data_IF_966974364640
#
_entry.id   IF_966974364640
#
_cell.length_a   1.000
_cell.length_b   1.000
_cell.length_c   1.000
_cell.angle_alpha   90.00
_cell.angle_beta   90.00
_cell.angle_gamma   90.00
#
_symmetry.space_group_name_H-M   'P 1'
#
loop_
_entity.id
_entity.type
_entity.pdbx_description
1 polymer ?
#
# COMPACT_ATOMS: atom_id res chain seq x y z
N UNK A 1 15.82 -50.31 -1.47
CA UNK A 1 15.08 -49.66 -2.22
C UNK A 1 15.26 -48.18 -1.84
N UNK A 2 15.90 -47.32 -2.44
CA UNK A 2 16.04 -46.00 -2.23
C UNK A 2 14.76 -44.65 -3.18
N UNK A 3 14.40 -44.12 -2.44
CA UNK A 3 13.06 -43.65 -2.62
C UNK A 3 13.75 -41.84 -3.51
N UNK A 4 13.39 -41.42 -4.24
CA UNK A 4 13.81 -40.58 -4.83
C UNK A 4 12.56 -39.68 -5.01
N UNK A 5 12.33 -38.80 -3.85
CA UNK A 5 11.83 -37.40 -3.76
C UNK A 5 12.46 -36.58 -4.87
N UNK A 6 11.46 -36.61 -6.22
CA UNK A 6 11.65 -35.47 -6.81
C UNK A 6 11.36 -34.11 -6.87
N UNK A 7 11.59 -33.35 -5.97
CA UNK A 7 11.09 -32.08 -5.72
C UNK A 7 10.53 -31.25 -7.00
N UNK A 8 8.97 -30.75 -7.11
CA UNK A 8 8.23 -30.62 -8.28
C UNK A 8 9.46 -29.17 -8.40
N UNK A 9 10.00 -29.05 -9.63
CA UNK A 9 10.79 -28.12 -10.60
C UNK A 9 9.90 -27.36 -10.98
N UNK A 10 10.07 -25.65 -10.03
CA UNK A 10 9.14 -24.18 -10.30
C UNK A 10 9.80 -23.84 -11.52
N UNK A 11 8.48 -23.57 -12.66
CA UNK A 11 8.51 -23.29 -14.14
C UNK A 11 8.87 -21.65 -14.39
N UNK A 12 10.14 -21.09 -14.50
CA UNK A 12 9.89 -19.66 -14.39
C UNK A 12 9.15 -19.35 -15.74
N UNK A 13 7.74 -18.34 -15.41
CA UNK A 13 6.86 -18.08 -16.26
C UNK A 13 7.40 -17.04 -16.87
N UNK A 14 8.04 -15.98 -16.35
CA UNK A 14 8.35 -14.87 -16.62
C UNK A 14 10.28 -14.37 -16.35
N UNK A 15 10.66 -14.15 -17.05
CA UNK A 15 12.38 -13.37 -16.93
C UNK A 15 12.63 -12.24 -17.56
N UNK A 16 12.24 -10.52 -16.67
CA UNK A 16 13.19 -9.61 -17.55
C UNK A 16 14.14 -9.45 -17.99
N UNK A 17 14.06 -8.93 -19.24
CA UNK A 17 15.24 -8.91 -19.76
C UNK A 17 16.50 -8.05 -19.35
N UNK A 18 17.72 -8.36 -19.88
CA UNK A 18 18.77 -7.48 -19.33
C UNK A 18 18.75 -5.96 -19.48
N UNK A 19 17.68 -5.27 -20.62
CA UNK A 19 17.92 -3.84 -20.72
C UNK A 19 16.88 -3.65 -19.97
N UNK A 20 15.75 -3.79 -20.25
CA UNK A 20 14.71 -3.50 -18.60
C UNK A 20 15.20 -3.54 -17.28
N UNK A 21 15.57 -4.68 -16.47
CA UNK A 21 16.53 -4.94 -15.40
C UNK A 21 17.35 -3.31 -15.08
N UNK A 22 18.41 -3.06 -16.68
CA UNK A 22 18.92 -1.86 -16.13
C UNK A 22 18.44 -0.79 -15.83
N UNK A 23 17.40 -0.57 -16.50
CA UNK A 23 16.31 0.58 -17.00
C UNK A 23 15.68 0.73 -15.37
N UNK A 24 15.21 -0.31 -15.11
CA UNK A 24 14.37 -0.20 -13.64
C UNK A 24 15.66 -0.06 -12.58
N UNK A 25 16.55 -0.46 -12.29
CA UNK A 25 17.77 -0.23 -11.42
C UNK A 25 17.78 1.20 -11.57
N UNK A 26 18.10 1.63 -12.42
CA UNK A 26 18.64 2.92 -12.88
C UNK A 26 17.86 4.19 -11.97
N UNK A 27 16.19 3.41 -12.19
CA UNK A 27 15.27 5.01 -12.33
C UNK A 27 14.95 4.51 -10.50
N UNK A 28 15.21 3.11 -9.91
CA UNK A 28 15.04 3.00 -8.55
C UNK A 28 16.19 3.59 -7.98
N UNK A 29 17.56 3.87 -8.51
CA UNK A 29 18.32 4.86 -8.11
C UNK A 29 18.60 5.88 -8.03
N UNK A 30 17.61 6.76 -9.15
CA UNK A 30 17.38 7.80 -9.19
C UNK A 30 16.73 8.30 -8.43
N UNK A 31 15.64 7.62 -8.35
CA UNK A 31 14.18 7.80 -7.25
C UNK A 31 14.73 7.67 -5.69
N UNK A 32 15.68 6.39 -5.31
CA UNK A 32 15.87 6.78 -4.56
C UNK A 32 16.49 7.83 -3.39
N UNK A 33 17.71 7.98 -4.56
CA UNK A 33 18.84 9.31 -4.50
C UNK A 33 17.63 10.68 -4.22
N UNK A 34 16.78 11.12 -4.84
CA UNK A 34 15.82 12.31 -5.05
C UNK A 34 15.05 12.33 -3.66
N UNK A 35 14.50 11.63 -3.50
CA UNK A 35 13.36 11.04 -2.10
C UNK A 35 14.06 10.93 -1.52
N UNK A 36 15.52 10.82 -0.75
CA UNK A 36 16.16 10.57 0.77
C UNK A 36 16.10 12.62 0.82
N UNK A 37 16.66 13.03 -0.42
CA UNK A 37 16.92 14.36 -0.30
C UNK A 37 15.47 15.38 0.48
N UNK A 38 13.99 14.73 -0.16
CA UNK A 38 13.31 15.58 0.46
C UNK A 38 12.41 14.63 1.62
N UNK A 39 13.46 14.08 2.20
CA UNK A 39 12.70 13.66 3.62
C UNK A 39 12.53 14.53 4.30
N UNK A 40 11.40 14.15 5.22
CA UNK A 40 10.81 15.76 6.13
C UNK A 40 9.69 16.81 5.82
N UNK A 41 10.27 16.64 4.18
CA UNK A 41 9.36 17.57 3.30
C UNK A 41 8.00 17.35 2.75
N UNK A 42 7.39 18.39 2.54
CA UNK A 42 6.27 18.56 2.05
C UNK A 42 6.97 18.36 0.56
N UNK A 43 5.40 17.61 -0.08
CA UNK A 43 5.64 17.04 -1.54
C UNK A 43 4.39 16.87 -2.48
N UNK A 44 4.69 16.62 -3.41
CA UNK A 44 3.67 16.06 -4.35
C UNK A 44 4.18 15.04 -4.98
N UNK A 45 3.60 14.02 -5.20
CA UNK A 45 3.87 12.26 -5.96
C UNK A 45 2.91 11.98 -6.78
N UNK A 46 3.42 12.17 -8.42
CA UNK A 46 2.76 11.78 -9.14
C UNK A 46 3.10 10.29 -9.62
N UNK A 47 2.18 9.13 -9.38
CA UNK A 47 2.43 7.76 -9.74
C UNK A 47 2.21 7.30 -11.65
N UNK A 48 2.85 6.33 -11.96
CA UNK A 48 2.54 6.31 -13.37
C UNK A 48 1.75 5.93 -14.13
N UNK A 49 0.28 5.81 -13.16
CA UNK A 49 -0.97 5.59 -13.56
C UNK A 49 -1.19 7.13 -13.62
N UNK A 50 -0.99 8.19 -13.11
CA UNK A 50 -1.62 9.43 -13.11
C UNK A 50 -1.84 10.53 -12.04
N UNK A 51 -1.89 9.14 -10.91
CA UNK A 51 -2.73 9.69 -9.59
C UNK A 51 -1.62 10.38 -8.86
N UNK A 52 -2.02 11.59 -7.78
CA UNK A 52 -1.41 12.39 -7.62
C UNK A 52 -1.82 12.49 -6.45
N UNK A 53 -0.58 12.51 -5.30
CA UNK A 53 -0.93 12.31 -3.69
C UNK A 53 0.23 13.75 -3.26
N UNK A 54 -0.60 14.60 -2.63
CA UNK A 54 0.19 14.96 -2.10
C UNK A 54 0.68 14.82 0.05
N UNK A 55 1.67 15.39 0.23
CA UNK A 55 1.77 14.74 2.04
C UNK A 55 3.47 14.87 2.46
N UNK A 56 4.06 14.30 3.26
CA UNK A 56 5.34 14.37 3.68
C UNK A 56 6.20 13.13 3.10
N UNK A 57 7.21 13.11 2.72
CA UNK A 57 7.85 11.85 2.71
C UNK A 57 8.40 11.03 4.16
N UNK A 58 8.06 10.38 4.52
CA UNK A 58 8.63 9.88 5.78
C UNK A 58 9.94 9.00 5.89
N UNK A 59 10.10 8.43 4.71
CA UNK A 59 10.92 7.42 4.48
C UNK A 59 10.79 6.87 2.91
N UNK A 60 12.42 6.08 2.38
CA UNK A 60 12.82 5.80 0.89
C UNK A 60 13.69 4.72 0.78
N UNK A 61 13.35 3.38 0.97
CA UNK A 61 13.85 2.42 1.40
C UNK A 61 13.91 1.13 -0.07
N UNK A 62 14.74 0.60 -0.52
CA UNK A 62 14.39 -0.70 -1.65
C UNK A 62 13.71 -0.20 -2.71
N UNK A 63 13.61 0.57 -2.98
CA UNK A 63 12.47 1.07 -4.02
C UNK A 63 11.05 1.62 -3.70
N UNK A 64 11.01 1.45 -2.34
CA UNK A 64 9.43 1.71 -1.80
C UNK A 64 9.84 3.24 -1.40
N UNK A 65 8.61 3.89 -1.21
CA UNK A 65 8.59 5.44 -1.14
C UNK A 65 7.64 5.19 0.14
N UNK A 66 7.49 5.75 1.16
CA UNK A 66 7.01 6.02 2.61
C UNK A 66 6.21 7.45 2.87
N UNK A 67 5.08 7.97 2.25
CA UNK A 67 4.27 9.48 2.22
C UNK A 67 3.34 9.18 3.43
N UNK A 68 3.51 10.05 3.95
CA UNK A 68 2.49 10.36 4.77
C UNK A 68 1.56 11.27 4.64
N UNK A 69 0.69 11.10 3.83
CA UNK A 69 -0.58 11.55 3.03
C UNK A 69 -1.65 11.93 4.57
N UNK A 70 -1.82 13.65 4.57
CA UNK A 70 -3.11 13.79 5.05
C UNK A 70 -3.92 13.49 3.95
N UNK A 71 -5.10 12.82 4.52
CA UNK A 71 -6.66 12.69 3.44
C UNK A 71 -7.37 13.89 3.59
N UNK A 72 -6.97 14.22 1.96
CA UNK A 72 -7.68 15.37 1.31
C UNK A 72 -9.06 14.91 1.68
N UNK A 73 -10.39 15.93 2.11
CA UNK A 73 -11.52 15.77 2.61
C UNK A 73 -12.48 14.97 1.48
N UNK A 74 -12.18 14.34 0.86
CA UNK A 74 -12.82 14.62 -1.05
C UNK A 74 -12.09 12.86 -1.92
N UNK A 75 -11.69 12.15 -1.16
CA UNK A 75 -11.28 10.54 -2.11
C UNK A 75 -11.84 9.73 -0.64
N UNK A 76 -13.15 8.80 -1.39
CA UNK A 76 -13.99 7.83 -0.85
C UNK A 76 -12.78 6.83 -0.08
N UNK A 77 -12.38 7.09 1.38
CA UNK A 77 -11.82 6.28 2.49
C UNK A 77 -12.68 4.83 2.12
N UNK A 78 -12.11 3.97 1.79
CA UNK A 78 -12.77 2.47 1.42
C UNK A 78 -13.30 1.78 3.15
N UNK A 79 -12.70 2.81 3.58
CA UNK A 79 -12.88 2.60 5.65
C UNK A 79 -13.77 3.55 5.92
N UNK A 80 -13.97 4.51 5.63
CA UNK A 80 -15.34 5.35 5.80
C UNK A 80 -17.02 4.56 6.01
N UNK A 81 -16.98 3.70 5.23
CA UNK A 81 -18.49 2.90 4.99
C UNK A 81 -18.54 2.18 6.36
N UNK A 82 -17.43 1.58 6.93
CA UNK A 82 -17.39 1.05 8.12
C UNK A 82 -17.08 1.30 9.34
N UNK A 83 -18.20 2.63 9.46
CA UNK A 83 -17.86 3.05 11.11
C UNK A 83 -18.23 1.76 12.13
N UNK A 84 -17.73 2.02 13.50
CA UNK A 84 -17.81 0.83 14.37
C UNK A 84 -19.27 0.17 14.53
N UNK A 85 -19.47 -1.12 14.06
CA UNK A 85 -20.56 -1.24 13.53
C UNK A 85 -21.25 -2.32 15.34
N UNK A 86 -20.27 -1.74 15.84
CA UNK A 86 -20.55 -2.10 17.58
C UNK A 86 -21.25 -1.15 17.86
N UNK A 87 -21.79 0.58 17.52
CA UNK A 87 -22.73 0.99 17.71
C UNK A 87 -24.79 0.66 17.44
N UNK A 88 -24.85 0.02 16.08
CA UNK A 88 -26.01 -1.14 16.12
C UNK A 88 -26.37 -1.87 16.93
N UNK A 89 -25.41 -2.52 17.00
CA UNK A 89 -25.34 -3.74 17.86
C UNK A 89 -26.26 -3.40 19.28
N UNK A 90 -25.38 -2.33 20.46
CA UNK A 90 -25.93 -1.94 21.99
C UNK A 90 -27.01 -1.11 21.34
N UNK A 91 -27.53 -0.19 20.70
CA UNK A 91 -28.79 0.28 20.53
C UNK A 91 -29.89 -0.48 20.48
N UNK A 92 -29.53 -1.80 19.40
CA UNK A 92 -30.39 -2.96 19.12
C UNK A 92 -30.99 -3.33 20.07
N UNK A 93 -29.70 -4.18 21.38
CA UNK A 93 -29.95 -4.63 22.70
C UNK A 93 -30.70 -3.86 23.73
N UNK A 94 -30.11 -2.31 23.93
CA UNK A 94 -30.93 -1.88 24.16
C UNK A 94 -32.54 -1.85 24.24
N UNK A 95 -32.72 -1.05 22.98
CA UNK A 95 -34.23 -0.92 22.60
C UNK A 95 -35.10 -2.14 22.59
N UNK A 96 -34.75 -3.26 22.49
CA UNK A 96 -35.04 -4.57 23.13
C UNK A 96 -35.60 -4.69 24.17
N UNK A 97 -34.64 -4.26 24.93
CA UNK A 97 -35.06 -4.53 26.81
C UNK A 97 -36.26 -3.26 26.82
N UNK A 98 -36.33 -2.01 26.31
CA UNK A 98 -36.70 -0.61 26.70
C UNK A 98 -38.16 -1.34 26.29
N UNK A 99 -38.44 -2.09 25.25
CA UNK A 99 -39.56 -2.13 24.78
C UNK A 99 -40.29 -3.61 25.23
N UNK A 100 -39.15 -4.32 26.07
CA UNK A 100 -40.27 -5.64 26.75
C UNK A 100 -40.09 -5.71 28.12
N UNK A 101 -40.43 -4.18 28.87
CA UNK A 101 -39.99 -4.25 29.94
C UNK A 101 -41.50 -3.02 30.38
#
# INVERSE_FOLDING_TARGET
>A
MSESTSTPSARVVYQANQPMLQSVQSVRNMLHHTARQHVGKKVQVQNIDGQVWEGVIISADRGILYLQVTPLHGYPEPRALFGPTILPLVLYELLVITLLM
#
